data_IF_825597501943
#
_entry.id   IF_825597501943
#
_cell.length_a   1.000
_cell.length_b   1.000
_cell.length_c   1.000
_cell.angle_alpha   90.00
_cell.angle_beta   90.00
_cell.angle_gamma   90.00
#
_symmetry.space_group_name_H-M   'P 1'
#
loop_
_entity.id
_entity.type
_entity.pdbx_description
1 polymer ?
#
# COMPACT_ATOMS: atom_id res chain seq x y z
N UNK A 1 44.54 18.33 -3.98
CA UNK A 1 43.48 17.64 -3.43
C UNK A 1 43.01 18.95 -2.13
N UNK A 2 42.00 19.39 -1.91
CA UNK A 2 41.06 20.14 -1.63
C UNK A 2 41.84 21.24 -0.27
N UNK A 3 42.72 22.06 -0.92
CA UNK A 3 43.85 23.13 -0.60
C UNK A 3 42.54 24.12 0.18
N UNK A 4 43.75 24.01 1.65
CA UNK A 4 43.02 25.05 2.94
C UNK A 4 41.70 24.80 3.28
N UNK A 5 41.77 24.63 4.75
CA UNK A 5 40.81 23.60 5.30
C UNK A 5 40.13 24.80 6.03
N UNK A 6 39.96 25.72 5.36
CA UNK A 6 38.87 26.64 6.16
C UNK A 6 37.56 25.66 6.03
N UNK A 7 37.12 25.72 7.56
CA UNK A 7 35.71 25.13 7.67
C UNK A 7 34.79 26.43 7.65
N UNK A 8 34.46 26.84 6.47
CA UNK A 8 33.20 27.88 6.57
C UNK A 8 31.84 27.10 6.01
N UNK A 9 30.83 27.75 5.94
CA UNK A 9 30.06 27.05 5.34
C UNK A 9 29.61 27.13 4.04
N UNK A 10 30.54 28.45 3.41
CA UNK A 10 30.89 28.84 1.99
C UNK A 10 31.97 27.77 1.71
N UNK A 11 33.18 27.35 2.16
CA UNK A 11 33.92 26.60 1.65
C UNK A 11 33.40 24.92 1.93
N UNK A 12 32.41 24.58 2.77
CA UNK A 12 31.91 23.25 2.52
C UNK A 12 31.25 23.01 1.59
N UNK A 13 30.41 24.35 1.31
CA UNK A 13 29.41 24.13 -0.43
C UNK A 13 29.76 24.01 -1.59
N UNK A 14 31.34 24.75 -1.23
CA UNK A 14 32.14 25.34 -2.64
C UNK A 14 32.44 23.39 -3.34
N UNK A 15 33.28 23.23 -2.12
CA UNK A 15 34.16 21.44 -1.71
C UNK A 15 33.02 20.64 -2.01
N UNK A 16 31.83 20.60 -1.92
CA UNK A 16 30.86 19.36 -2.05
C UNK A 16 30.18 19.69 -3.47
N UNK A 17 30.18 20.77 -4.22
CA UNK A 17 29.84 21.40 -5.51
C UNK A 17 30.74 21.03 -6.55
N UNK A 18 31.87 20.58 -5.79
CA UNK A 18 32.91 20.40 -7.05
C UNK A 18 33.15 19.09 -7.48
N UNK A 19 32.18 18.03 -6.57
CA UNK A 19 32.42 16.54 -6.38
C UNK A 19 30.89 16.95 -8.04
N UNK A 20 32.07 15.72 -8.98
CA UNK A 20 30.97 15.09 -9.79
C UNK A 20 30.80 13.52 -10.04
N UNK A 21 29.82 13.17 -9.09
CA UNK A 21 29.39 11.99 -9.63
C UNK A 21 28.12 11.45 -9.89
N UNK A 22 27.49 12.05 -11.18
CA UNK A 22 26.56 11.79 -11.95
C UNK A 22 25.78 9.91 -11.61
N UNK A 23 26.56 8.78 -11.54
CA UNK A 23 26.25 7.75 -11.43
C UNK A 23 25.88 7.56 -9.93
N UNK A 24 26.45 8.07 -8.96
CA UNK A 24 26.24 7.38 -7.94
C UNK A 24 27.26 6.56 -7.02
N UNK A 25 28.44 6.55 -8.05
CA UNK A 25 29.02 5.47 -7.62
C UNK A 25 29.81 5.53 -6.18
N UNK A 26 30.05 7.26 -5.80
CA UNK A 26 30.75 7.42 -4.46
C UNK A 26 29.85 8.06 -3.71
N UNK A 27 28.29 7.46 -3.69
CA UNK A 27 27.38 8.26 -3.48
C UNK A 27 27.43 8.59 -1.51
N UNK A 28 27.62 6.75 -1.53
CA UNK A 28 27.73 6.75 0.20
C UNK A 28 28.78 8.19 0.56
N UNK A 29 29.99 7.96 0.20
CA UNK A 29 30.97 9.56 0.95
C UNK A 29 30.52 10.83 0.66
N UNK A 30 29.94 11.00 -0.82
CA UNK A 30 29.30 12.37 -1.08
C UNK A 30 28.57 12.72 -0.16
N UNK A 31 26.91 11.49 0.43
CA UNK A 31 25.85 12.25 1.13
C UNK A 31 26.57 12.41 2.53
N UNK A 32 27.50 12.58 2.96
CA UNK A 32 28.15 12.63 4.25
C UNK A 32 28.26 13.89 4.17
N UNK A 33 28.83 14.42 3.47
CA UNK A 33 29.17 15.88 3.46
C UNK A 33 27.85 16.54 2.66
N UNK A 34 27.37 16.35 2.41
CA UNK A 34 25.37 17.10 1.96
C UNK A 34 25.03 17.29 3.71
N UNK A 35 24.85 15.48 4.12
CA UNK A 35 24.39 16.13 5.39
C UNK A 35 24.77 17.24 6.12
N UNK A 36 26.43 16.93 6.08
CA UNK A 36 27.14 17.99 7.08
C UNK A 36 26.54 19.21 6.86
N UNK A 37 26.37 19.89 5.50
CA UNK A 37 25.75 20.95 5.00
C UNK A 37 24.58 20.87 5.48
N UNK A 38 23.84 20.39 5.54
CA UNK A 38 22.30 20.39 5.75
C UNK A 38 22.28 20.74 7.44
N UNK A 39 23.21 19.94 8.58
CA UNK A 39 23.28 20.19 10.00
C UNK A 39 24.00 21.85 10.15
N UNK A 40 24.59 22.61 9.07
CA UNK A 40 24.92 24.03 9.33
C UNK A 40 24.21 24.65 8.63
N UNK A 41 22.97 24.72 8.04
CA UNK A 41 21.77 25.08 7.64
C UNK A 41 20.72 25.34 9.00
N UNK A 42 20.61 24.18 9.38
CA UNK A 42 19.85 23.81 10.75
C UNK A 42 20.75 24.38 11.98
N UNK A 43 21.62 24.65 12.05
CA UNK A 43 21.99 25.80 13.23
C UNK A 43 22.10 27.18 12.85
N UNK A 44 21.74 27.87 11.47
CA UNK A 44 21.05 29.13 11.10
C UNK A 44 22.67 30.05 11.16
N UNK A 45 24.05 29.06 11.16
CA UNK A 45 25.17 29.83 10.64
C UNK A 45 25.24 30.93 9.51
N UNK A 46 26.07 32.08 9.74
CA UNK A 46 26.08 32.42 8.25
C UNK A 46 27.57 31.76 7.35
N UNK A 47 27.71 32.77 6.43
CA UNK A 47 28.35 31.88 5.60
C UNK A 47 29.86 31.62 5.87
N UNK A 48 30.14 32.56 7.03
CA UNK A 48 32.14 32.70 7.59
C UNK A 48 31.71 32.70 8.68
N UNK A 49 30.69 32.00 9.39
CA UNK A 49 30.85 31.95 10.82
C UNK A 49 31.83 30.83 11.18
N UNK A 50 32.42 31.22 12.69
CA UNK A 50 32.75 29.96 13.14
C UNK A 50 31.89 28.96 13.56
N UNK A 51 32.82 27.25 13.44
CA UNK A 51 31.47 26.51 13.65
C UNK A 51 31.69 25.46 14.62
N UNK A 52 30.70 24.95 15.55
CA UNK A 52 30.62 24.25 16.47
C UNK A 52 32.10 23.09 16.23
N UNK A 53 32.96 22.61 17.01
CA UNK A 53 33.97 21.54 16.96
C UNK A 53 33.56 20.38 16.15
N UNK A 54 32.58 19.68 16.65
CA UNK A 54 32.03 18.47 16.27
C UNK A 54 31.59 18.43 14.90
N UNK A 55 30.99 19.63 14.15
CA UNK A 55 31.07 19.92 12.77
C UNK A 55 32.37 19.98 11.79
N UNK A 56 33.23 20.68 12.42
CA UNK A 56 34.78 21.24 12.51
C UNK A 56 35.30 19.76 12.27
N UNK A 57 35.53 18.34 13.32
CA UNK A 57 35.97 17.28 13.22
C UNK A 57 35.20 16.73 12.01
N UNK A 58 33.98 16.60 11.84
CA UNK A 58 33.40 15.34 10.62
C UNK A 58 33.90 16.06 9.29
N UNK A 59 34.14 17.22 9.80
CA UNK A 59 34.59 18.32 7.90
C UNK A 59 36.27 17.53 7.72
N UNK A 60 36.97 17.30 8.58
CA UNK A 60 38.51 17.25 8.81
C UNK A 60 38.63 15.86 8.51
N UNK A 61 37.36 15.16 9.30
CA UNK A 61 37.72 13.52 8.25
C UNK A 61 37.20 13.09 7.45
N UNK A 62 36.32 13.68 7.23
CA UNK A 62 35.72 13.90 5.54
C UNK A 62 36.30 13.70 4.63
N UNK A 63 37.58 15.21 4.33
CA UNK A 63 38.22 15.80 4.19
C UNK A 63 39.73 15.04 3.76
N UNK A 64 40.15 14.48 4.98
CA UNK A 64 41.13 13.45 5.05
C UNK A 64 40.98 11.51 4.06
N UNK A 65 39.43 11.65 4.21
CA UNK A 65 39.30 10.40 3.39
C UNK A 65 39.14 10.65 1.93
N UNK A 66 39.05 11.66 1.06
CA UNK A 66 39.14 11.87 -0.20
C UNK A 66 40.45 11.38 -0.71
N UNK A 67 41.50 11.44 -0.44
CA UNK A 67 42.70 11.01 -0.86
C UNK A 67 42.61 9.75 -1.04
N UNK A 68 41.72 9.06 0.03
CA UNK A 68 41.53 7.14 -0.45
C UNK A 68 40.61 6.17 -1.53
N UNK A 69 39.42 7.62 -1.99
CA UNK A 69 38.98 7.42 -2.90
C UNK A 69 39.68 7.33 -4.11
N UNK A 70 41.04 7.63 -4.27
CA UNK A 70 42.11 7.28 -5.27
C UNK A 70 42.30 5.44 -6.07
N UNK A 71 41.95 5.02 -4.95
CA UNK A 71 42.32 3.42 -5.03
C UNK A 71 40.69 2.71 -4.99
N UNK A 72 39.72 3.37 -5.31
CA UNK A 72 38.19 2.60 -5.33
C UNK A 72 38.26 2.84 -6.71
N UNK A 73 37.99 1.55 -7.54
CA UNK A 73 37.85 1.51 -8.79
C UNK A 73 36.68 0.33 -9.18
N UNK A 74 35.99 0.67 -10.14
CA UNK A 74 34.98 -0.26 -10.38
C UNK A 74 35.44 -0.71 -11.76
N UNK A 75 34.60 -2.23 -11.82
CA UNK A 75 34.66 -2.55 -13.60
C UNK A 75 33.65 -1.40 -14.65
N UNK A 76 34.48 -0.92 -15.62
CA UNK A 76 33.88 -0.18 -16.63
C UNK A 76 32.43 -1.44 -17.67
N UNK A 77 33.27 -2.32 -17.99
CA UNK A 77 32.50 -2.95 -18.30
C UNK A 77 31.02 -4.16 -17.25
N UNK A 78 29.97 -3.56 -17.42
CA UNK A 78 28.72 -4.84 -16.95
C UNK A 78 28.98 -6.27 -16.99
N UNK A 79 28.35 -6.30 -18.65
CA UNK A 79 28.81 -8.07 -19.10
C UNK A 79 29.67 -7.98 -20.31
N UNK A 80 30.24 -9.50 -20.14
CA UNK A 80 30.80 -9.77 -21.40
C UNK A 80 30.05 -10.48 -22.32
N UNK A 81 29.90 -9.86 -23.96
CA UNK A 81 28.98 -10.95 -24.66
C UNK A 81 28.05 -11.66 -24.41
N UNK A 82 27.00 -11.22 -23.36
CA UNK A 82 25.52 -12.06 -23.03
C UNK A 82 24.53 -11.54 -23.42
N UNK A 83 23.32 -11.65 -24.20
CA UNK A 83 22.09 -11.48 -24.76
C UNK A 83 21.62 -10.63 -23.72
N UNK A 84 20.98 -9.50 -24.53
CA UNK A 84 20.38 -8.34 -23.43
C UNK A 84 18.99 -9.04 -22.61
N UNK A 85 18.54 -9.83 -23.72
CA UNK A 85 17.30 -10.18 -23.40
C UNK A 85 17.15 -10.97 -22.15
N UNK A 86 18.43 -11.63 -21.39
CA UNK A 86 17.97 -12.08 -19.91
C UNK A 86 18.42 -11.47 -19.15
N UNK A 87 18.40 -10.25 -18.87
CA UNK A 87 18.41 -9.06 -17.28
C UNK A 87 17.31 -9.03 -16.75
N UNK A 88 18.03 -8.66 -15.43
CA UNK A 88 17.05 -8.14 -13.90
C UNK A 88 17.74 -6.92 -13.67
N UNK A 89 16.54 -5.73 -13.46
CA UNK A 89 16.86 -4.87 -13.24
C UNK A 89 16.44 -5.05 -11.38
N UNK A 90 17.61 -4.48 -10.23
CA UNK A 90 17.32 -4.94 -8.92
C UNK A 90 17.71 -3.52 -8.35
N UNK A 91 16.37 -2.90 -7.79
CA UNK A 91 16.56 -1.78 -7.24
C UNK A 91 16.25 -1.62 -5.66
N UNK A 92 17.06 -1.46 -4.56
CA UNK A 92 17.39 -1.08 -3.12
C UNK A 92 17.41 -0.06 -2.92
N UNK A 93 16.29 0.38 -1.80
CA UNK A 93 15.55 1.25 -1.57
C UNK A 93 16.15 1.17 -0.18
N UNK A 94 16.36 2.26 0.49
CA UNK A 94 16.41 2.45 2.35
C UNK A 94 16.17 4.11 2.44
N UNK A 95 15.69 4.17 3.42
CA UNK A 95 15.67 6.07 4.34
C UNK A 95 15.78 5.73 5.23
N UNK A 96 16.90 6.83 6.12
CA UNK A 96 16.59 7.06 7.62
C UNK A 96 16.41 8.48 7.76
N UNK A 97 16.29 9.13 9.09
CA UNK A 97 16.33 10.55 9.40
C UNK A 97 17.41 11.45 9.14
N UNK A 98 18.33 10.93 8.09
CA UNK A 98 19.63 11.78 7.77
C UNK A 98 19.39 11.90 6.22
N UNK A 99 19.60 10.67 5.90
CA UNK A 99 19.16 10.39 4.26
C UNK A 99 18.63 9.20 3.76
N UNK A 100 18.27 9.28 2.69
CA UNK A 100 17.47 8.48 1.68
C UNK A 100 17.86 8.33 0.54
N UNK A 101 17.97 6.51 0.28
CA UNK A 101 18.40 6.94 -1.31
C UNK A 101 18.30 5.03 -2.00
N UNK A 102 18.72 5.29 -3.11
CA UNK A 102 18.72 3.75 -3.89
C UNK A 102 20.00 3.55 -4.63
N UNK A 103 20.12 2.16 -4.56
CA UNK A 103 21.16 1.73 -5.37
C UNK A 103 20.60 0.09 -6.22
N UNK A 104 21.27 0.68 -7.01
CA UNK A 104 20.52 -0.31 -8.86
C UNK A 104 21.74 -0.90 -9.13
N UNK A 105 21.46 -2.63 -9.49
CA UNK A 105 22.63 -3.55 -10.03
C UNK A 105 21.24 -3.72 -11.20
N UNK A 106 21.80 -4.41 -12.15
CA UNK A 106 21.66 -5.66 -13.45
C UNK A 106 21.49 -6.65 -12.73
N UNK A 107 21.34 -7.92 -13.14
CA UNK A 107 21.32 -9.25 -12.05
C UNK A 107 21.11 -10.21 -14.05
N UNK A 108 22.16 -10.82 -14.14
CA UNK A 108 21.98 -11.94 -15.26
C UNK A 108 20.76 -12.87 -14.94
N UNK A 109 20.01 -13.56 -15.79
CA UNK A 109 19.39 -14.72 -15.30
C UNK A 109 19.49 -16.09 -15.57
N UNK A 110 20.79 -16.19 -15.97
CA UNK A 110 22.09 -17.51 -16.40
C UNK A 110 22.94 -17.28 -15.50
N UNK A 111 23.71 -16.75 -15.80
CA UNK A 111 25.31 -16.46 -15.01
C UNK A 111 24.89 -16.48 -13.52
N UNK A 112 24.09 -15.85 -13.15
CA UNK A 112 23.38 -14.67 -11.83
C UNK A 112 24.90 -13.74 -11.09
N UNK A 113 25.17 -13.54 -12.37
CA UNK A 113 26.28 -12.08 -12.37
C UNK A 113 25.38 -10.94 -12.03
N UNK A 114 26.10 -10.54 -11.48
CA UNK A 114 25.04 -9.39 -10.75
C UNK A 114 26.07 -7.89 -10.85
N UNK A 115 26.13 -7.06 -11.27
CA UNK A 115 26.57 -5.67 -11.50
C UNK A 115 26.03 -4.34 -11.01
N UNK A 116 26.82 -3.31 -10.15
CA UNK A 116 26.40 -1.71 -9.75
C UNK A 116 26.16 -1.26 -11.21
N UNK A 117 25.15 -0.61 -10.74
CA UNK A 117 24.94 0.17 -12.08
C UNK A 117 24.74 1.85 -11.78
N UNK A 118 23.81 1.91 -11.20
CA UNK A 118 23.45 3.42 -10.55
C UNK A 118 23.33 3.43 -9.11
N UNK A 119 23.48 4.55 -8.02
CA UNK A 119 22.87 5.19 -6.79
C UNK A 119 22.50 5.77 -6.95
N UNK A 120 21.43 6.98 -6.33
CA UNK A 120 20.75 7.96 -5.94
C UNK A 120 20.98 8.16 -4.39
N UNK A 121 21.49 9.12 -3.97
CA UNK A 121 20.70 9.58 -2.27
C UNK A 121 20.52 10.89 -2.23
N UNK A 122 19.96 11.13 -1.17
CA UNK A 122 19.05 12.57 -1.28
C UNK A 122 19.38 12.61 0.61
N UNK A 123 19.36 13.57 0.74
CA UNK A 123 19.51 14.42 2.33
C UNK A 123 17.68 14.05 2.73
N UNK A 124 17.70 13.96 4.25
CA UNK A 124 16.15 13.82 4.59
C UNK A 124 15.68 15.07 4.39
N UNK A 125 14.41 15.73 4.20
CA UNK A 125 13.59 16.31 4.69
C UNK A 125 14.03 17.08 5.78
N UNK A 126 14.74 18.64 5.76
CA UNK A 126 14.47 19.58 7.38
C UNK A 126 13.48 18.95 8.30
N UNK A 127 11.76 19.42 7.29
CA UNK A 127 11.20 19.32 8.31
C UNK A 127 10.33 17.37 8.56
N UNK A 128 10.61 17.71 10.05
CA UNK A 128 10.40 16.36 10.64
C UNK A 128 9.20 15.43 10.26
N UNK A 129 9.31 14.39 9.92
CA UNK A 129 8.09 12.82 9.19
C UNK A 129 8.22 12.43 9.96
N UNK A 130 6.77 11.48 9.87
CA UNK A 130 7.08 10.43 11.14
C UNK A 130 7.93 9.12 10.50
N UNK A 131 8.68 8.43 11.14
CA UNK A 131 9.17 7.46 10.72
C UNK A 131 9.08 6.50 9.30
N UNK A 132 7.61 6.05 9.73
CA UNK A 132 6.88 5.70 8.23
C UNK A 132 6.89 6.09 7.18
N UNK A 133 6.60 7.58 7.32
CA UNK A 133 6.55 8.30 6.30
C UNK A 133 8.06 8.49 5.86
N UNK A 134 8.74 8.65 6.50
CA UNK A 134 10.26 8.96 6.08
C UNK A 134 10.97 6.92 5.31
N UNK A 135 10.14 6.21 5.40
CA UNK A 135 10.80 4.56 5.35
C UNK A 135 10.11 4.82 3.66
N UNK A 136 9.18 5.43 3.08
CA UNK A 136 8.35 5.39 1.90
C UNK A 136 9.23 5.87 1.06
N UNK A 137 10.19 7.07 1.26
CA UNK A 137 11.03 8.32 0.42
C UNK A 137 11.79 7.65 -0.22
N UNK A 138 12.66 6.50 0.14
CA UNK A 138 13.60 5.97 -0.89
C UNK A 138 12.62 5.04 -2.32
N UNK A 139 11.50 4.71 -2.06
CA UNK A 139 10.86 3.84 -3.03
C UNK A 139 10.65 4.71 -3.95
N UNK A 140 9.87 5.61 -4.28
CA UNK A 140 9.72 6.40 -5.44
C UNK A 140 11.13 6.87 -6.48
N UNK A 141 12.36 6.86 -5.49
CA UNK A 141 13.72 6.91 -6.05
C UNK A 141 13.71 5.75 -7.03
N UNK A 142 13.73 4.56 -6.08
CA UNK A 142 13.99 3.77 -7.10
C UNK A 142 13.34 3.40 -8.12
N UNK A 143 11.93 3.22 -8.00
CA UNK A 143 10.52 3.19 -9.20
C UNK A 143 11.32 3.50 -10.26
N UNK A 144 11.71 5.24 -10.20
CA UNK A 144 12.17 6.05 -11.37
C UNK A 144 13.22 5.75 -11.75
N UNK A 145 14.88 5.10 -11.06
CA UNK A 145 15.48 4.75 -11.14
C UNK A 145 15.40 3.41 -12.33
N UNK A 146 14.62 2.59 -11.47
CA UNK A 146 14.71 1.48 -12.30
C UNK A 146 14.11 1.44 -13.76
N UNK A 147 12.89 2.48 -14.14
CA UNK A 147 12.69 2.86 -15.42
C UNK A 147 13.35 3.74 -15.92
N UNK A 148 14.20 4.42 -15.25
CA UNK A 148 15.41 5.15 -16.71
C UNK A 148 16.32 3.96 -16.99
N UNK A 149 17.15 3.26 -15.61
CA UNK A 149 17.43 2.25 -16.51
C UNK A 149 17.37 1.34 -17.48
N UNK A 150 16.10 0.82 -17.18
CA UNK A 150 15.00 0.11 -18.39
C UNK A 150 15.63 0.86 -19.20
N UNK A 151 14.79 1.93 -19.86
CA UNK A 151 15.28 2.76 -20.96
C UNK A 151 16.37 3.18 -21.89
N UNK A 152 16.96 3.82 -20.69
CA UNK A 152 19.10 3.72 -20.81
C UNK A 152 19.82 2.64 -21.46
N UNK A 153 19.49 1.44 -21.05
CA UNK A 153 20.08 -0.09 -21.38
C UNK A 153 19.61 -0.46 -22.46
N UNK A 154 18.63 0.02 -22.60
CA UNK A 154 17.73 -0.54 -24.12
C UNK A 154 16.70 -1.96 -24.24
N UNK A 155 16.46 -2.62 -22.85
CA UNK A 155 16.14 -3.45 -22.42
C UNK A 155 14.88 -3.79 -22.07
N UNK A 156 14.18 -4.86 -24.03
CA UNK A 156 12.75 -5.11 -23.97
C UNK A 156 12.12 -6.08 -22.90
N UNK A 157 12.94 -6.67 -23.12
CA UNK A 157 12.14 -7.67 -21.53
C UNK A 157 12.87 -7.93 -20.38
N UNK A 158 13.00 -6.71 -19.42
CA UNK A 158 13.68 -6.50 -18.23
C UNK A 158 12.74 -6.72 -17.14
N UNK A 159 13.60 -7.94 -16.10
CA UNK A 159 12.20 -8.09 -14.96
C UNK A 159 13.16 -7.11 -13.96
N UNK A 160 11.67 -5.98 -13.56
CA UNK A 160 12.59 -5.06 -12.54
C UNK A 160 11.91 -5.21 -11.19
N UNK A 161 12.96 -4.98 -10.32
CA UNK A 161 12.38 -5.70 -9.12
C UNK A 161 12.86 -4.29 -7.90
N UNK A 162 11.46 -3.72 -7.42
CA UNK A 162 12.19 -3.17 -6.18
C UNK A 162 12.23 -3.53 -4.63
N UNK A 163 12.93 -3.08 -4.01
CA UNK A 163 13.54 -3.77 -2.72
C UNK A 163 13.15 -2.40 -1.50
N UNK A 164 13.41 -3.26 -0.30
CA UNK A 164 13.17 -2.30 1.25
C UNK A 164 12.94 -3.40 1.80
N UNK A 165 13.54 -2.95 3.07
CA UNK A 165 13.42 -3.35 4.62
C UNK A 165 12.89 -2.98 5.82
N UNK A 166 11.60 -2.09 4.54
CA UNK A 166 10.70 -1.39 5.38
C UNK A 166 9.26 -2.58 5.10
N UNK A 167 8.72 -3.29 6.36
CA UNK A 167 7.65 -3.48 5.63
C UNK A 167 6.44 -2.96 5.88
N UNK A 168 6.63 -1.67 6.38
CA UNK A 168 5.35 -0.98 6.61
C UNK A 168 4.86 0.07 5.13
N UNK A 169 6.38 0.66 5.00
CA UNK A 169 6.69 1.09 3.11
C UNK A 169 5.97 0.04 2.09
N UNK A 170 6.36 -1.27 2.23
CA UNK A 170 5.90 -2.39 1.33
C UNK A 170 4.51 -2.70 1.31
N UNK A 171 3.75 -2.50 2.83
CA UNK A 171 2.58 -2.84 2.76
C UNK A 171 1.58 -1.70 2.01
N UNK A 172 2.17 -0.40 2.07
CA UNK A 172 1.53 0.95 1.56
C UNK A 172 1.43 0.62 0.44
N UNK A 173 2.78 0.49 -0.56
CA UNK A 173 2.79 0.13 -1.80
C UNK A 173 2.26 -1.15 -2.87
N UNK A 174 2.21 -1.54 -1.69
CA UNK A 174 1.52 -3.20 -2.15
C UNK A 174 -0.17 -2.85 -2.02
N UNK A 175 -0.94 -2.25 -1.61
CA UNK A 175 -2.00 -1.66 -0.92
C UNK A 175 -2.69 -0.44 -1.92
N UNK A 176 -3.88 -0.54 -1.48
CA UNK A 176 -4.64 0.61 -2.93
C UNK A 176 -3.99 2.18 -2.50
N UNK A 177 -4.02 2.95 -3.11
CA UNK A 177 -3.46 4.60 -2.64
C UNK A 177 -4.12 4.90 -2.19
N UNK A 178 -5.31 5.12 -2.65
CA UNK A 178 -6.87 5.80 -2.73
C UNK A 178 -6.91 6.46 -0.81
N UNK A 179 -6.96 4.61 -0.18
CA UNK A 179 -6.65 4.59 1.14
C UNK A 179 -5.67 5.40 2.19
N UNK A 180 -4.57 6.23 1.38
CA UNK A 180 -3.65 6.85 2.29
C UNK A 180 -3.99 8.23 2.40
N UNK A 181 -3.62 8.64 3.20
CA UNK A 181 -3.54 10.13 3.05
C UNK A 181 -2.47 11.25 1.86
N UNK A 182 -2.63 11.90 2.07
CA UNK A 182 -2.14 12.76 0.12
C UNK A 182 -0.88 12.55 -0.28
N UNK A 183 -0.06 12.90 1.04
CA UNK A 183 1.29 12.36 1.24
C UNK A 183 1.87 11.21 0.84
N UNK A 184 1.22 9.96 1.42
CA UNK A 184 1.41 8.74 0.85
C UNK A 184 0.94 8.05 -0.50
N UNK A 185 -0.60 8.37 -0.76
CA UNK A 185 -0.83 7.85 -2.26
C UNK A 185 -0.73 8.95 -3.04
N UNK A 186 0.22 9.64 -3.24
CA UNK A 186 0.82 10.46 -4.24
C UNK A 186 2.10 9.66 -4.76
N UNK A 187 3.03 9.22 -3.31
CA UNK A 187 3.84 8.55 -3.73
C UNK A 187 3.89 6.96 -4.26
N UNK A 188 2.60 6.19 -3.72
CA UNK A 188 2.09 5.12 -4.07
C UNK A 188 2.08 5.29 -5.11
N UNK A 189 1.33 6.11 -5.93
CA UNK A 189 0.29 6.08 -7.23
C UNK A 189 1.82 6.12 -8.09
N UNK A 190 2.61 7.07 -7.83
CA UNK A 190 3.78 7.23 -8.54
C UNK A 190 4.51 5.81 -8.67
N UNK A 191 4.81 4.88 -7.60
CA UNK A 191 5.41 3.98 -7.81
C UNK A 191 4.57 2.31 -8.54
N UNK A 192 3.44 3.03 -8.18
CA UNK A 192 2.33 1.54 -8.82
C UNK A 192 2.46 1.97 -10.57
N UNK A 193 2.55 3.02 -11.12
CA UNK A 193 2.70 3.85 -12.07
C UNK A 193 3.89 3.39 -13.23
N UNK A 194 4.68 3.43 -12.11
CA UNK A 194 6.31 2.94 -12.77
C UNK A 194 6.70 2.04 -12.32
N UNK A 195 5.95 0.78 -11.34
CA UNK A 195 6.65 -0.64 -11.52
C UNK A 195 5.48 -1.31 -10.98
N UNK A 196 5.38 -2.51 -11.20
CA UNK A 196 4.44 -3.71 -10.88
C UNK A 196 4.78 -3.86 -9.17
N UNK A 197 3.22 -3.72 -8.73
CA UNK A 197 3.62 -3.77 -6.84
C UNK A 197 3.96 -5.48 -6.52
N UNK A 198 3.66 -6.93 -7.45
CA UNK A 198 4.33 -7.88 -7.22
C UNK A 198 5.53 -7.87 -7.23
N UNK A 199 5.85 -6.95 -7.72
CA UNK A 199 7.50 -6.84 -7.95
C UNK A 199 8.43 -6.22 -6.52
N UNK A 200 7.32 -5.39 -6.38
CA UNK A 200 8.05 -4.94 -4.67
C UNK A 200 8.04 -5.69 -3.63
N UNK A 201 9.53 -6.00 -3.37
CA UNK A 201 9.75 -7.33 -2.32
C UNK A 201 10.11 -6.06 -0.91
N UNK A 202 10.56 -7.63 0.27
CA UNK A 202 10.93 -7.15 1.14
C UNK A 202 12.62 -7.58 1.38
N UNK A 203 13.54 -7.24 1.61
CA UNK A 203 14.84 -7.69 1.91
C UNK A 203 14.81 -7.52 3.74
N UNK A 204 15.68 -8.30 4.40
CA UNK A 204 16.34 -8.32 5.75
C UNK A 204 17.52 -7.05 5.79
N UNK A 205 17.52 -5.96 6.54
CA UNK A 205 18.25 -5.08 6.51
C UNK A 205 19.84 -5.03 6.26
N UNK A 206 20.49 -6.12 6.69
CA UNK A 206 21.56 -6.81 6.48
C UNK A 206 22.13 -7.61 5.13
N UNK A 207 21.13 -7.41 4.39
CA UNK A 207 20.54 -7.95 2.86
C UNK A 207 20.16 -7.06 2.14
N UNK A 208 20.28 -5.41 2.75
CA UNK A 208 19.91 -4.15 1.96
C UNK A 208 21.01 -3.72 1.54
N UNK A 209 22.01 -3.43 0.79
CA UNK A 209 22.70 -2.73 0.44
C UNK A 209 22.38 -1.19 0.19
N UNK A 210 21.02 -0.56 -0.03
CA UNK A 210 20.84 0.95 0.60
C UNK A 210 21.13 0.92 2.35
N UNK A 211 20.86 0.50 2.89
CA UNK A 211 21.43 0.35 4.39
C UNK A 211 22.28 1.00 4.55
N UNK A 212 23.59 0.83 3.87
CA UNK A 212 25.10 1.78 3.53
C UNK A 212 24.58 3.12 4.01
N UNK A 213 23.63 3.83 2.21
CA UNK A 213 23.27 5.31 2.24
C UNK A 213 22.74 5.61 3.59
N UNK A 214 22.16 5.58 4.51
CA UNK A 214 21.63 5.70 5.24
C UNK A 214 22.41 5.53 6.92
N UNK A 215 23.49 5.54 6.50
CA UNK A 215 24.67 5.00 7.29
C UNK A 215 25.37 6.06 7.24
N UNK A 216 26.47 6.86 8.66
CA UNK A 216 28.03 7.24 8.39
C UNK A 216 29.07 6.04 8.34
N UNK A 217 28.95 5.40 7.08
CA UNK A 217 29.74 4.41 6.62
C UNK A 217 31.19 5.76 6.10
N UNK A 218 31.82 5.01 6.94
CA UNK A 218 33.37 5.87 6.45
C UNK A 218 33.95 4.71 5.29
N UNK A 219 34.89 5.36 4.26
CA UNK A 219 35.46 4.95 3.33
C UNK A 219 35.64 4.03 3.14
N UNK A 220 36.42 3.62 4.09
CA UNK A 220 37.12 2.25 4.51
C UNK A 220 35.96 1.01 4.65
N UNK A 221 34.77 1.23 4.71
CA UNK A 221 33.59 0.14 4.54
C UNK A 221 33.07 0.74 3.68
N UNK A 222 33.16 1.82 2.96
CA UNK A 222 32.88 1.92 1.16
C UNK A 222 34.03 0.88 0.56
N UNK A 223 35.28 0.70 0.23
CA UNK A 223 36.36 0.30 -0.58
C UNK A 223 35.93 -1.20 -0.40
N UNK A 224 35.76 -1.62 0.87
CA UNK A 224 36.01 -2.96 1.22
C UNK A 224 34.27 -4.25 1.10
N UNK A 225 33.30 -3.07 0.95
CA UNK A 225 32.13 -3.48 0.75
C UNK A 225 31.32 -4.23 -0.33
N UNK A 226 31.66 -5.75 -0.51
CA UNK A 226 31.36 -6.60 -1.41
C UNK A 226 29.31 -6.18 -1.45
N UNK A 227 28.90 -6.39 -0.44
CA UNK A 227 27.24 -5.85 -0.43
C UNK A 227 26.95 -4.68 -1.39
N UNK A 228 27.97 -3.14 -1.67
CA UNK A 228 27.54 -2.48 -2.63
C UNK A 228 28.65 -2.40 -3.69
N UNK A 229 29.15 -3.60 -4.18
CA UNK A 229 29.46 -3.44 -5.70
C UNK A 229 28.94 -4.54 -5.78
N UNK A 230 28.44 -5.68 -5.00
CA UNK A 230 27.88 -7.19 -5.61
C UNK A 230 26.47 -7.26 -5.21
N UNK A 231 25.67 -5.93 -4.58
CA UNK A 231 24.26 -6.45 -4.07
C UNK A 231 24.14 -7.46 -3.00
N UNK A 232 23.00 -8.32 -2.71
CA UNK A 232 22.68 -8.89 -1.67
C UNK A 232 23.53 -10.01 -2.39
N UNK A 233 23.86 -11.21 -1.21
CA UNK A 233 24.44 -12.73 -1.87
C UNK A 233 23.56 -13.32 -2.41
N UNK A 234 22.26 -13.37 -2.09
CA UNK A 234 21.06 -14.17 -2.60
C UNK A 234 21.12 -13.86 -4.41
N UNK A 235 21.21 -12.35 -4.49
CA UNK A 235 20.91 -12.14 -6.11
C UNK A 235 21.69 -13.02 -6.96
N UNK A 236 23.52 -13.33 -6.45
CA UNK A 236 24.42 -14.56 -7.10
C UNK A 236 24.07 -15.62 -6.89
N UNK A 237 22.44 -16.03 -6.64
CA UNK A 237 22.43 -17.75 -6.58
C UNK A 237 20.93 -17.40 -7.63
N UNK A 238 20.76 -18.69 -7.82
CA UNK A 238 19.59 -19.19 -8.12
C UNK A 238 18.22 -19.18 -7.14
N UNK A 239 17.11 -18.43 -8.13
CA UNK A 239 15.82 -18.37 -7.46
C UNK A 239 15.46 -19.26 -6.17
N UNK A 240 15.59 -20.45 -7.03
CA UNK A 240 15.22 -21.47 -5.78
C UNK A 240 15.95 -21.58 -4.31
N UNK A 241 17.01 -21.33 -4.44
CA UNK A 241 18.18 -20.72 -2.99
C UNK A 241 17.40 -19.78 -2.69
N UNK A 242 16.76 -18.73 -2.66
CA UNK A 242 16.55 -18.07 -1.83
C UNK A 242 15.88 -18.25 -0.78
N UNK A 243 15.72 -17.31 0.14
CA UNK A 243 14.85 -17.68 1.87
C UNK A 243 13.33 -17.09 1.26
N UNK A 244 12.55 -18.61 1.52
CA UNK A 244 11.10 -18.02 1.32
C UNK A 244 10.54 -16.73 2.30
N UNK A 245 10.15 -16.00 1.94
CA UNK A 245 9.82 -14.73 2.33
C UNK A 245 8.66 -14.93 3.37
N UNK A 246 9.27 -14.89 4.77
CA UNK A 246 8.34 -15.00 5.46
C UNK A 246 7.68 -13.58 5.78
N UNK A 247 6.15 -13.52 5.10
CA UNK A 247 5.75 -12.32 5.25
C UNK A 247 4.84 -12.42 6.69
N UNK A 248 5.70 -11.63 7.38
CA UNK A 248 4.92 -11.58 8.68
C UNK A 248 4.22 -10.70 9.01
N UNK A 249 2.89 -11.27 9.89
CA UNK A 249 2.09 -10.03 10.21
C UNK A 249 2.13 -8.49 9.94
N UNK A 250 2.08 -7.91 8.98
CA UNK A 250 2.58 -6.56 9.16
C UNK A 250 1.04 -5.41 9.77
N UNK A 251 2.26 -4.84 10.71
CA UNK A 251 0.70 -3.94 11.70
C UNK A 251 0.36 -2.72 10.51
N UNK A 252 -1.13 -3.12 10.39
CA UNK A 252 -1.77 -1.92 9.78
C UNK A 252 -1.19 -0.58 10.56
N UNK A 253 -0.99 -0.02 10.22
CA UNK A 253 -0.76 2.12 10.48
C UNK A 253 -1.56 2.64 10.58
N UNK A 254 -2.34 2.29 11.08
CA UNK A 254 -4.09 3.09 11.04
C UNK A 254 -3.73 4.85 11.05
N UNK A 255 -2.53 5.35 11.41
CA UNK A 255 -2.15 6.93 11.03
C UNK A 255 -2.27 7.57 10.09
N UNK A 256 -1.83 6.63 9.08
CA UNK A 256 -1.79 7.24 7.74
C UNK A 256 -3.01 6.99 6.76
N UNK A 257 -4.02 5.96 7.05
CA UNK A 257 -5.47 5.93 6.69
C UNK A 257 -5.83 7.11 6.60
N UNK A 258 -6.60 7.67 5.32
CA UNK A 258 -7.46 8.58 4.96
C UNK A 258 -8.81 8.01 6.17
N UNK A 259 -9.08 9.39 7.21
CA UNK A 259 -10.12 8.61 8.19
C UNK A 259 -10.84 8.57 7.49
N UNK A 260 -12.09 7.36 7.38
CA UNK A 260 -13.28 6.59 6.30
C UNK A 260 -14.30 8.19 6.87
N UNK A 261 -14.13 8.58 5.44
CA UNK A 261 -15.43 9.55 5.39
C UNK A 261 -16.58 8.18 5.06
N UNK A 262 -16.50 7.53 5.91
CA UNK A 262 -17.65 6.75 5.40
C UNK A 262 -19.09 8.06 4.59
N UNK A 263 -19.16 8.26 3.94
CA UNK A 263 -20.28 8.86 3.24
C UNK A 263 -21.43 7.64 3.46
N UNK A 264 -22.05 7.46 4.48
CA UNK A 264 -23.40 7.05 5.04
C UNK A 264 -24.06 7.68 3.74
N UNK A 265 -24.12 7.11 2.71
CA UNK A 265 -25.34 7.04 1.82
C UNK A 265 -26.33 5.99 2.65
N UNK A 266 -27.07 6.63 3.02
CA UNK A 266 -28.54 5.94 3.68
C UNK A 266 -29.45 5.61 2.78
N UNK A 267 -29.02 4.18 1.69
CA UNK A 267 -29.71 3.15 1.35
C UNK A 267 -30.28 2.75 2.40
N UNK A 268 -31.26 3.47 2.72
CA UNK A 268 -32.74 2.66 3.45
C UNK A 268 -32.48 1.64 2.63
N UNK A 269 -32.40 0.35 3.17
CA UNK A 269 -32.31 -0.74 2.83
C UNK A 269 -34.05 -0.64 3.07
N UNK A 270 -35.05 -0.80 2.18
CA UNK A 270 -36.49 -0.66 2.44
C UNK A 270 -36.14 -1.75 2.47
N UNK A 271 -36.87 -2.96 4.05
CA UNK A 271 -37.22 -4.17 4.26
C UNK A 271 -37.89 -4.22 2.99
N UNK A 272 -37.59 -5.65 2.18
CA UNK A 272 -38.77 -6.22 1.15
C UNK A 272 -39.38 -6.02 1.34
N UNK A 273 -40.60 -5.18 0.93
CA UNK A 273 -41.91 -4.96 1.00
C UNK A 273 -42.59 -6.77 0.86
N UNK A 274 -43.51 -6.87 1.72
CA UNK A 274 -44.43 -8.08 1.65
C UNK A 274 -44.75 -8.13 0.29
N UNK A 275 -45.27 -9.67 -0.53
CA UNK A 275 -45.69 -9.28 -1.72
C UNK A 275 -47.37 -9.44 -1.93
N UNK A 276 -47.90 -9.70 -0.73
CA UNK A 276 -49.12 -8.99 -0.29
C UNK A 276 -49.40 -7.47 0.03
N UNK A 277 -48.65 -6.75 0.34
CA UNK A 277 -48.58 -5.44 0.17
C UNK A 277 -48.49 -4.85 -1.10
N UNK A 278 -47.71 -5.77 -2.18
CA UNK A 278 -47.55 -4.63 -3.15
C UNK A 278 -49.14 -5.46 -4.26
N UNK A 279 -49.66 -6.34 -3.85
CA UNK A 279 -50.87 -7.24 -4.61
C UNK A 279 -51.65 -5.97 -3.98
N UNK A 280 -52.16 -5.84 -2.87
CA UNK A 280 -53.27 -4.98 -1.99
C UNK A 280 -53.00 -3.43 -2.67
N UNK A 281 -51.53 -2.96 -3.06
CA UNK A 281 -51.77 -1.40 -3.06
C UNK A 281 -51.79 -1.35 -4.84
N UNK A 282 -51.45 -2.71 -5.75
CA UNK A 282 -51.37 -2.34 -7.20
C UNK A 282 -52.99 -3.03 -7.45
N UNK A 283 -53.76 -3.51 -6.93
CA UNK A 283 -54.99 -4.58 -7.46
C UNK A 283 -56.46 -2.91 -6.86
N UNK A 284 -57.16 -3.03 -7.70
CA UNK A 284 -58.40 -1.98 -7.28
C UNK A 284 -59.36 -3.09 -6.67
N UNK A 285 -59.74 -4.40 -6.88
CA UNK A 285 -60.49 -5.47 -6.62
C UNK A 285 -59.61 -6.53 -5.52
N UNK A 286 -60.65 -6.65 -4.38
CA UNK A 286 -60.04 -7.76 -3.46
C UNK A 286 -60.06 -8.98 -3.88
N UNK A 287 -61.19 -9.80 -4.86
CA UNK A 287 -61.72 -10.54 -5.58
C UNK A 287 -60.02 -10.90 -6.57
N UNK A 288 -59.79 -10.02 -7.26
CA UNK A 288 -58.40 -10.24 -7.81
C UNK A 288 -57.11 -10.46 -7.26
N UNK A 289 -56.81 -9.76 -6.23
CA UNK A 289 -56.15 -9.98 -5.25
C UNK A 289 -55.83 -11.51 -4.77
N UNK A 290 -56.81 -12.21 -3.96
CA UNK A 290 -57.43 -13.45 -3.57
C UNK A 290 -57.24 -14.60 -4.79
N UNK A 291 -57.47 -14.01 -6.29
CA UNK A 291 -57.03 -14.88 -7.70
C UNK A 291 -55.96 -14.75 -7.81
N UNK A 292 -55.52 -13.76 -7.47
CA UNK A 292 -53.95 -13.72 -7.93
C UNK A 292 -52.95 -14.41 -6.71
N UNK A 293 -53.39 -14.11 -5.31
CA UNK A 293 -52.61 -14.86 -4.38
C UNK A 293 -53.13 -16.72 -4.43
N UNK A 294 -53.97 -17.02 -4.52
CA UNK A 294 -54.66 -18.45 -4.83
C UNK A 294 -53.98 -19.22 -6.11
N UNK A 295 -53.04 -18.84 -7.18
CA UNK A 295 -52.56 -18.85 -7.94
C UNK A 295 -51.27 -19.43 -7.63
N UNK A 296 -50.51 -18.61 -6.94
CA UNK A 296 -49.35 -18.05 -6.08
C UNK A 296 -49.38 -19.58 -5.25
N UNK A 297 -50.35 -19.81 -4.10
CA UNK A 297 -50.68 -20.93 -2.89
C UNK A 297 -50.70 -22.18 -3.73
N UNK A 298 -51.43 -22.45 -4.95
CA UNK A 298 -51.28 -23.20 -5.76
C UNK A 298 -50.46 -24.18 -6.40
N UNK A 299 -49.30 -23.29 -6.77
CA UNK A 299 -48.07 -23.42 -7.20
C UNK A 299 -47.03 -23.87 -6.51
N UNK A 300 -46.91 -23.05 -5.09
CA UNK A 300 -46.04 -23.66 -4.22
C UNK A 300 -46.57 -24.93 -3.63
N UNK A 301 -47.43 -24.77 -3.41
CA UNK A 301 -48.13 -26.41 -3.16
C UNK A 301 -47.99 -27.40 -4.15
N UNK A 302 -48.32 -27.12 -5.32
CA UNK A 302 -47.75 -28.49 -6.83
C UNK A 302 -46.42 -28.28 -6.73
N UNK A 303 -45.20 -27.22 -6.40
CA UNK A 303 -44.31 -27.76 -6.06
C UNK A 303 -43.68 -28.61 -4.19
N UNK A 304 -44.45 -28.61 -3.81
CA UNK A 304 -44.40 -29.62 -2.53
C UNK A 304 -44.74 -30.71 -2.37
N UNK A 305 -45.78 -31.28 -3.36
CA UNK A 305 -46.66 -32.56 -3.44
C UNK A 305 -46.03 -33.27 -4.86
N UNK A 306 -45.63 -34.49 -4.52
CA UNK A 306 -45.17 -35.11 -5.80
C UNK A 306 -45.83 -35.89 -7.11
N UNK A 307 -47.49 -35.96 -6.34
CA UNK A 307 -48.65 -37.65 -6.67
C UNK A 307 -49.54 -36.68 -6.82
N UNK A 308 -50.31 -35.53 -6.77
CA UNK A 308 -51.96 -35.33 -6.30
C UNK A 308 -51.75 -33.58 -7.44
N UNK A 309 -51.83 -33.65 -8.74
CA UNK A 309 -51.58 -32.86 -10.09
C UNK A 309 -53.82 -32.22 -10.17
N UNK A 310 -54.23 -31.73 -8.96
CA UNK A 310 -55.69 -30.92 -9.08
C UNK A 310 -55.52 -30.27 -10.20
N UNK A 311 -56.19 -30.61 -11.14
CA UNK A 311 -56.33 -30.59 -12.75
C UNK A 311 -57.44 -29.86 -13.24
N UNK A 312 -58.43 -29.75 -12.33
CA UNK A 312 -59.79 -29.12 -13.06
C UNK A 312 -60.33 -28.34 -11.80
N UNK A 313 -60.56 -26.97 -12.54
CA UNK A 313 -61.20 -25.84 -11.94
C UNK A 313 -60.83 -25.24 -10.03
N UNK A 314 -61.05 -24.21 -9.89
CA UNK A 314 -61.14 -23.53 -8.62
C UNK A 314 -62.00 -24.09 -7.50
N UNK A 315 -61.49 -24.64 -6.91
CA UNK A 315 -62.70 -25.09 -5.42
C UNK A 315 -62.75 -24.09 -4.42
N UNK A 316 -63.96 -23.72 -4.30
CA UNK A 316 -64.60 -22.58 -3.28
C UNK A 316 -63.77 -22.68 -1.99
N UNK A 317 -63.23 -23.74 -1.98
CA UNK A 317 -62.27 -24.00 -0.41
C UNK A 317 -61.15 -23.22 -0.90
N UNK A 318 -60.06 -23.43 -1.77
CA UNK A 318 -59.19 -22.89 -2.34
C UNK A 318 -59.35 -21.49 -2.07
N UNK A 319 -60.67 -20.58 -2.37
CA UNK A 319 -60.52 -19.08 -2.20
C UNK A 319 -61.15 -18.82 -0.71
N UNK A 320 -61.70 -19.66 0.11
CA UNK A 320 -61.87 -19.70 1.49
C UNK A 320 -60.37 -19.51 2.07
N UNK A 321 -59.57 -20.68 2.21
CA UNK A 321 -58.19 -20.11 2.52
C UNK A 321 -57.03 -19.63 2.17
N UNK A 322 -57.59 -19.36 0.68
CA UNK A 322 -56.94 -18.02 0.46
C UNK A 322 -56.99 -16.86 0.80
N UNK A 323 -58.35 -16.51 1.39
CA UNK A 323 -58.89 -15.41 1.97
C UNK A 323 -58.18 -14.95 3.14
N UNK A 324 -58.29 -16.19 4.23
CA UNK A 324 -58.08 -16.60 5.51
C UNK A 324 -56.37 -16.45 5.32
N UNK A 325 -55.39 -16.48 4.40
CA UNK A 325 -54.32 -16.03 4.36
C UNK A 325 -54.28 -14.40 4.53
N UNK A 326 -54.42 -14.25 3.13
CA UNK A 326 -54.47 -12.62 3.41
C UNK A 326 -55.18 -11.91 4.24
N UNK A 327 -56.33 -12.32 5.26
CA UNK A 327 -56.59 -12.09 6.26
C UNK A 327 -55.20 -11.60 7.71
N UNK A 328 -55.37 -12.48 7.72
CA UNK A 328 -54.29 -12.80 8.60
C UNK A 328 -52.97 -11.66 8.39
N UNK A 329 -52.53 -12.04 6.85
CA UNK A 329 -51.40 -10.76 6.74
C UNK A 329 -51.59 -9.52 7.13
N UNK A 330 -52.98 -8.93 6.78
CA UNK A 330 -53.25 -7.51 7.12
C UNK A 330 -53.70 -7.53 8.82
N UNK A 331 -54.21 -8.59 9.78
CA UNK A 331 -54.28 -8.38 10.76
C UNK A 331 -52.98 -8.49 11.36
N UNK A 332 -51.75 -9.48 11.40
CA UNK A 332 -50.64 -9.53 11.56
C UNK A 332 -50.03 -7.65 11.56
N UNK A 333 -49.83 -6.80 9.79
CA UNK A 333 -49.82 -6.16 9.72
C UNK A 333 -50.63 -4.87 10.78
N UNK A 334 -51.78 -4.73 10.88
CA UNK A 334 -52.48 -3.79 11.57
C UNK A 334 -52.60 -3.73 13.28
N UNK A 335 -52.07 -5.50 13.64
CA UNK A 335 -52.61 -5.40 15.43
C UNK A 335 -51.33 -5.75 15.68
N UNK A 336 -49.95 -5.65 14.83
CA UNK A 336 -49.07 -6.14 15.51
C UNK A 336 -48.19 -6.84 16.73
N UNK A 337 -48.59 -5.19 17.44
CA UNK A 337 -48.69 -5.35 18.99
C UNK A 337 -49.72 -6.03 19.66
N UNK A 338 -50.66 -6.44 19.58
CA UNK A 338 -52.18 -7.14 20.18
C UNK A 338 -51.53 -8.59 19.63
N UNK A 339 -51.12 -8.76 18.12
CA UNK A 339 -50.95 -10.76 18.11
C UNK A 339 -49.80 -10.76 19.41
N UNK A 340 -48.81 -9.59 18.89
CA UNK A 340 -47.45 -10.53 19.94
C UNK A 340 -47.81 -10.75 21.39
N UNK A 341 -48.80 -9.62 22.06
CA UNK A 341 -49.24 -9.96 23.50
C UNK A 341 -50.17 -11.19 23.70
N UNK A 342 -51.18 -11.22 22.63
CA UNK A 342 -51.90 -12.49 22.94
C UNK A 342 -51.25 -13.80 22.87
N UNK A 343 -49.94 -13.61 21.61
CA UNK A 343 -49.03 -14.99 21.96
C UNK A 343 -48.26 -15.27 22.85
N UNK A 344 -47.92 -14.17 24.07
CA UNK A 344 -47.32 -14.28 25.43
C UNK A 344 -48.23 -14.14 26.39
N UNK A 345 -49.34 -14.30 26.24
CA UNK A 345 -50.41 -14.58 27.59
C UNK A 345 -50.59 -13.27 28.44
N UNK A 346 -50.38 -12.36 27.61
CA UNK A 346 -50.73 -10.86 28.16
C UNK A 346 -51.72 -10.02 27.98
N UNK A 347 -52.37 -9.36 29.10
CA UNK A 347 -53.64 -8.50 28.54
C UNK A 347 -53.31 -7.59 27.52
N UNK A 348 -53.98 -7.29 27.03
CA UNK A 348 -54.22 -6.00 25.55
C UNK A 348 -54.18 -4.89 26.49
N UNK A 349 -53.70 -3.59 25.68
CA UNK A 349 -53.50 -2.87 26.68
C UNK A 349 -54.72 -2.13 26.21
N UNK A 350 -54.98 -0.98 26.95
CA UNK A 350 -56.26 0.07 27.80
C UNK A 350 -56.83 0.79 26.26
N UNK A 351 -55.65 1.09 25.71
CA UNK A 351 -55.73 2.39 24.33
C UNK A 351 -55.96 1.27 22.98
N UNK A 352 -55.99 -0.39 23.01
CA UNK A 352 -56.18 -1.07 22.19
C UNK A 352 -57.26 -0.95 21.15
N UNK A 353 -57.68 -0.53 19.96
CA UNK A 353 -59.09 -0.49 19.06
C UNK A 353 -60.03 -1.86 19.38
N UNK A 354 -59.02 -2.73 19.48
CA UNK A 354 -60.09 -3.97 19.96
C UNK A 354 -60.77 -4.02 21.24
N UNK A 355 -60.54 -3.62 21.94
CA UNK A 355 -61.07 -3.54 23.44
C UNK A 355 -62.57 -2.90 23.16
N UNK A 356 -62.53 -2.24 22.39
CA UNK A 356 -63.94 -1.19 21.87
C UNK A 356 -65.30 -2.24 21.39
N UNK A 357 -64.24 -3.25 20.28
CA UNK A 357 -64.92 -4.07 19.56
C UNK A 357 -65.13 -5.41 20.75
N UNK A 358 -65.12 -5.46 21.64
CA UNK A 358 -65.49 -6.84 22.55
C UNK A 358 -66.97 -6.01 23.45
N UNK A 359 -68.44 -5.91 23.43
CA UNK A 359 -68.95 -5.78 23.95
C UNK A 359 -68.61 -6.82 25.22
N UNK A 360 -68.53 -6.69 26.41
CA UNK A 360 -68.89 -7.21 27.95
C UNK A 360 -70.09 -7.93 27.93
#
# INVERSE_FOLDING_TARGET
>A
MIPNLKCTKRHIFKTVSKVFDPVGFISLFVIIAKCLLQQLWELGLDFDDAKPQGVKQNWLEWCSEVDTLKSFSLKRTLFSNSGVDEMEIRAFADSSTRAYGVVAYIRQKRSFEVEFVLSKTRVAPVKKLTLPRLELLGAPIAARVAGYLKCLLRISECDIYCWTDSSIALNWIKGSAIRWKQFMANRVREIQTLTDPGREKFCKRRENPADLLSRDCSEQKLLNSEIWCCGARRLSQPKYLWPTAVEGKIPEEITELKGVKTVVQNITVQKPEHPFRCLLDKCSSFNKVVGVTAWCLRFIKNLQKTNDKTNTFRHTTEFEETQKVILKYVQEEAFAEEIQHLKINKPMETHSKLLALCPT
#
